data_IF_801106451468
#
_entry.id   IF_801106451468
#
_cell.length_a   1.000
_cell.length_b   1.000
_cell.length_c   1.000
_cell.angle_alpha   90.00
_cell.angle_beta   90.00
_cell.angle_gamma   90.00
#
_symmetry.space_group_name_H-M   'P 1'
#
loop_
_entity.id
_entity.type
_entity.pdbx_description
1 polymer ?
#
# COMPACT_ATOMS: atom_id res chain seq x y z
N UNK A 1 26.50 0.31 -1.72
CA UNK A 1 26.88 0.56 -0.87
C UNK A 1 25.58 -0.44 0.16
N UNK A 2 24.23 -0.35 0.62
CA UNK A 2 23.09 -1.23 1.17
C UNK A 2 23.87 -2.56 1.57
N UNK A 3 24.07 -3.26 -0.08
CA UNK A 3 24.52 -4.65 0.45
C UNK A 3 26.26 -4.61 0.90
N UNK A 4 26.89 -3.79 1.50
CA UNK A 4 28.19 -3.94 1.55
C UNK A 4 28.11 -3.59 3.36
N UNK A 5 26.77 -3.16 3.77
CA UNK A 5 26.79 -3.07 4.83
C UNK A 5 28.07 -2.82 6.36
N UNK A 6 28.96 -3.03 7.36
CA UNK A 6 29.75 -2.91 7.98
C UNK A 6 30.87 -2.81 7.24
N UNK A 7 30.88 -3.15 6.16
CA UNK A 7 32.13 -3.03 5.09
C UNK A 7 32.15 -1.60 4.50
N UNK A 8 31.18 -0.69 4.96
CA UNK A 8 31.53 0.59 4.62
C UNK A 8 32.48 1.52 5.53
N UNK A 9 33.16 2.54 4.89
CA UNK A 9 33.79 3.13 5.87
C UNK A 9 33.14 4.33 6.32
N UNK A 10 33.02 5.19 7.57
CA UNK A 10 32.18 5.94 8.09
C UNK A 10 32.05 7.43 7.36
N UNK A 11 33.23 7.82 6.46
CA UNK A 11 32.67 8.63 5.35
C UNK A 11 31.52 7.83 4.19
N UNK A 12 31.62 7.04 3.89
CA UNK A 12 30.88 6.25 2.70
C UNK A 12 29.46 6.33 3.29
N UNK A 13 29.37 5.87 4.62
CA UNK A 13 28.36 5.81 5.21
C UNK A 13 27.26 7.05 5.58
N UNK A 14 28.08 8.42 6.00
CA UNK A 14 28.02 9.46 5.82
C UNK A 14 27.35 10.01 4.74
N UNK A 15 28.24 9.71 3.61
CA UNK A 15 27.21 10.45 2.50
C UNK A 15 26.51 9.66 1.49
N UNK A 16 26.12 8.32 2.13
CA UNK A 16 24.78 7.21 1.83
C UNK A 16 23.68 8.06 2.43
N UNK A 17 24.31 8.44 3.71
CA UNK A 17 23.05 8.95 4.13
C UNK A 17 22.46 9.90 4.41
N UNK A 18 23.07 10.95 3.76
CA UNK A 18 23.52 11.90 3.20
C UNK A 18 22.12 11.84 1.74
N UNK A 19 22.42 10.92 1.10
CA UNK A 19 22.31 10.95 -0.28
C UNK A 19 20.33 10.55 -0.32
N UNK A 20 20.54 9.15 0.69
CA UNK A 20 19.27 8.82 1.17
C UNK A 20 18.34 9.55 1.65
N UNK A 21 18.61 10.45 2.76
CA UNK A 21 18.00 11.20 3.28
C UNK A 21 17.36 12.38 2.28
N UNK A 22 18.37 12.73 0.96
CA UNK A 22 17.70 13.61 0.38
C UNK A 22 16.52 13.23 -0.75
N UNK A 23 16.61 12.26 -0.78
CA UNK A 23 15.62 11.06 -1.76
C UNK A 23 14.40 11.33 -1.06
N UNK A 24 14.60 10.33 0.02
CA UNK A 24 13.22 10.08 0.85
C UNK A 24 12.43 11.47 2.12
N UNK A 25 13.43 12.43 1.85
CA UNK A 25 13.20 13.88 3.05
C UNK A 25 13.05 13.40 4.09
N UNK A 26 13.56 13.05 4.56
CA UNK A 26 14.51 12.42 5.96
C UNK A 26 15.95 12.97 6.74
N UNK A 27 16.04 13.37 7.70
CA UNK A 27 17.15 13.37 8.60
C UNK A 27 18.51 12.58 8.13
N UNK A 28 19.60 12.89 7.45
CA UNK A 28 20.71 12.24 7.66
C UNK A 28 21.22 11.76 8.54
N UNK A 29 21.04 12.21 9.91
CA UNK A 29 21.57 11.60 11.53
C UNK A 29 20.48 10.43 11.73
N UNK A 30 19.25 10.25 11.41
CA UNK A 30 18.30 9.18 11.34
C UNK A 30 17.81 8.19 10.56
N UNK A 31 18.35 8.65 9.33
CA UNK A 31 18.69 7.62 8.12
C UNK A 31 20.27 6.70 8.44
N UNK A 32 21.27 7.19 9.10
CA UNK A 32 22.51 6.46 10.02
C UNK A 32 21.95 5.95 10.75
N UNK A 33 20.83 6.05 11.96
CA UNK A 33 20.65 5.65 13.27
C UNK A 33 19.77 3.95 12.58
N UNK A 34 19.34 4.53 11.47
CA UNK A 34 18.64 3.09 10.91
C UNK A 34 19.49 2.50 9.86
N UNK A 35 20.80 2.46 9.88
CA UNK A 35 21.77 1.61 9.56
C UNK A 35 21.46 1.82 7.94
N UNK A 36 21.16 3.15 7.41
CA UNK A 36 21.09 3.26 6.06
C UNK A 36 19.08 2.54 5.36
N UNK A 37 18.81 1.81 6.40
CA UNK A 37 17.52 1.09 6.03
C UNK A 37 16.27 1.66 6.64
N UNK A 38 15.44 2.95 6.33
CA UNK A 38 14.77 3.07 7.17
C UNK A 38 13.50 2.36 6.79
N UNK A 39 12.55 2.00 7.74
CA UNK A 39 11.68 1.27 7.39
C UNK A 39 10.47 1.79 7.30
N UNK A 40 9.34 1.20 7.07
CA UNK A 40 8.22 1.45 6.64
C UNK A 40 7.73 2.64 7.79
N UNK A 41 7.32 1.94 9.04
CA UNK A 41 6.88 2.32 10.18
C UNK A 41 7.72 3.82 10.67
N UNK A 42 9.09 3.44 10.50
CA UNK A 42 9.89 4.96 10.80
C UNK A 42 9.70 5.93 10.18
N UNK A 43 9.27 5.73 8.56
CA UNK A 43 9.55 6.94 7.22
C UNK A 43 8.02 7.43 7.82
N UNK A 44 7.01 6.71 8.38
CA UNK A 44 5.62 7.25 7.96
C UNK A 44 5.19 8.43 9.35
N UNK A 45 6.16 7.99 10.35
CA UNK A 45 6.34 8.76 11.87
C UNK A 45 6.98 9.97 11.86
N UNK A 46 8.27 9.99 10.89
CA UNK A 46 9.15 11.24 10.90
C UNK A 46 9.38 11.64 9.93
N UNK A 47 9.01 11.48 8.83
CA UNK A 47 8.41 12.57 7.82
C UNK A 47 8.33 13.71 8.08
N UNK A 48 6.89 14.06 8.73
CA UNK A 48 6.48 15.20 9.30
C UNK A 48 6.73 15.69 10.57
N UNK A 49 7.84 14.60 11.46
CA UNK A 49 7.80 14.55 12.72
C UNK A 49 8.21 16.07 13.31
N UNK A 50 8.92 16.96 12.63
CA UNK A 50 9.05 18.68 13.00
C UNK A 50 7.63 19.56 13.01
N UNK A 51 6.74 18.78 12.38
CA UNK A 51 5.00 19.55 12.54
C UNK A 51 4.44 18.88 14.03
N UNK A 52 5.16 17.71 14.18
CA UNK A 52 3.96 17.16 15.72
C UNK A 52 3.26 16.31 14.71
N UNK A 53 3.63 15.78 12.97
CA UNK A 53 2.58 14.76 12.39
C UNK A 53 3.33 13.41 11.93
N UNK A 54 2.51 12.89 11.79
CA UNK A 54 2.69 11.32 11.51
C UNK A 54 1.53 10.85 9.47
N UNK A 55 2.20 10.59 8.32
CA UNK A 55 1.50 10.21 7.16
C UNK A 55 1.22 8.98 7.28
N UNK A 56 -0.52 8.91 6.19
CA UNK A 56 -1.12 7.55 6.20
C UNK A 56 -0.27 6.64 5.73
N UNK A 57 -0.31 5.28 6.28
CA UNK A 57 0.02 4.12 5.62
C UNK A 57 -0.43 3.61 4.39
N UNK A 58 -1.76 3.77 4.10
CA UNK A 58 -2.68 3.37 2.80
C UNK A 58 -2.18 4.79 2.09
N UNK A 59 -2.52 6.08 2.52
CA UNK A 59 -2.40 6.82 1.61
C UNK A 59 -1.33 8.47 2.47
N UNK A 60 -0.41 8.53 2.14
CA UNK A 60 0.55 9.29 2.27
C UNK A 60 -0.21 10.73 2.38
N UNK A 61 -1.14 11.13 1.24
CA UNK A 61 -1.57 12.15 1.70
C UNK A 61 -2.39 12.51 2.64
N UNK A 62 -3.05 12.04 3.42
CA UNK A 62 -3.35 11.95 4.83
C UNK A 62 -2.46 12.17 5.87
N UNK A 63 -2.90 13.00 6.55
CA UNK A 63 -1.62 13.38 7.66
C UNK A 63 -2.99 13.45 9.06
N UNK A 64 -2.29 13.27 10.49
CA UNK A 64 -2.64 12.76 11.42
C UNK A 64 -1.49 13.69 12.20
N UNK A 65 -2.40 13.73 14.20
CA UNK A 65 -1.23 14.52 14.63
C UNK A 65 -0.43 13.26 15.66
N UNK A 66 0.89 13.13 15.74
CA UNK A 66 1.89 12.37 16.84
C UNK A 66 1.18 12.40 18.03
N UNK A 67 0.66 11.73 18.90
CA UNK A 67 0.27 11.26 19.97
C UNK A 67 1.49 10.95 21.04
N UNK A 68 2.86 11.12 20.39
CA UNK A 68 4.02 10.50 20.81
C UNK A 68 4.10 8.92 21.50
N UNK A 69 5.50 9.36 22.27
CA UNK A 69 5.66 7.97 22.58
C UNK A 69 4.88 6.78 23.40
N UNK A 70 3.48 7.67 23.70
CA UNK A 70 2.71 6.56 24.38
C UNK A 70 1.70 6.14 23.51
N UNK A 71 1.46 6.83 22.23
CA UNK A 71 0.72 7.21 21.55
C UNK A 71 1.09 5.92 20.54
N UNK A 72 1.07 4.80 20.51
CA UNK A 72 1.87 3.68 19.98
C UNK A 72 0.29 3.16 19.61
N UNK A 73 0.48 3.45 18.36
CA UNK A 73 -1.02 2.89 17.46
C UNK A 73 -1.18 3.02 15.66
N UNK A 74 -0.64 1.71 15.21
CA UNK A 74 -0.67 1.00 14.85
C UNK A 74 -2.46 1.14 14.36
N UNK A 75 -3.22 1.75 15.24
CA UNK A 75 -4.73 1.78 15.30
C UNK A 75 -4.96 3.66 14.97
N UNK A 76 -4.25 4.69 14.89
CA UNK A 76 -4.92 5.96 13.87
C UNK A 76 -3.69 5.86 12.89
N UNK A 77 -3.87 5.10 12.21
CA UNK A 77 -3.35 5.17 10.55
C UNK A 77 -3.91 6.70 10.21
N UNK A 78 -3.75 7.67 9.33
CA UNK A 78 -4.69 8.72 9.34
C UNK A 78 -5.79 8.19 8.02
N UNK A 79 -5.12 7.59 7.16
CA UNK A 79 -6.16 7.51 5.84
C UNK A 79 -7.53 6.80 6.37
N UNK A 80 -7.56 5.50 6.87
CA UNK A 80 -8.44 5.37 7.85
C UNK A 80 -9.04 5.49 8.45
N UNK A 81 -8.91 6.65 9.74
CA UNK A 81 -9.38 7.41 10.17
C UNK A 81 -10.62 8.20 9.35
N UNK A 82 -10.13 9.00 8.49
CA UNK A 82 -10.82 9.84 7.27
C UNK A 82 -12.09 9.22 6.66
N UNK A 83 -11.57 7.57 5.84
CA UNK A 83 -12.76 7.05 5.52
C UNK A 83 -13.60 6.19 6.09
N UNK A 84 -13.30 6.00 7.36
CA UNK A 84 -14.35 4.14 7.80
C UNK A 84 -15.45 5.13 8.90
N UNK A 85 -15.11 6.42 9.02
CA UNK A 85 -16.61 6.38 9.55
C UNK A 85 -17.46 7.00 8.52
N UNK A 86 -17.05 7.87 7.44
CA UNK A 86 -18.52 8.25 6.42
C UNK A 86 -18.98 6.88 5.91
N UNK A 87 -18.03 5.72 5.67
CA UNK A 87 -18.21 4.27 5.14
C UNK A 87 -19.26 3.76 5.83
N UNK A 88 -18.57 3.67 7.13
CA UNK A 88 -19.59 2.63 8.59
C UNK A 88 -20.84 3.62 7.89
N UNK A 89 -21.41 4.88 8.00
CA UNK A 89 -22.92 5.83 8.20
C UNK A 89 -22.73 5.39 6.82
N UNK A 90 -22.38 4.88 5.55
CA UNK A 90 -22.99 4.65 4.17
C UNK A 90 -23.42 3.31 4.47
N UNK A 91 -22.96 2.85 4.89
CA UNK A 91 -23.52 1.22 4.92
C UNK A 91 -24.61 0.57 5.68
N UNK A 92 -24.45 1.23 6.83
CA UNK A 92 -25.61 1.36 7.71
C UNK A 92 -26.81 1.51 7.35
N UNK A 93 -26.98 3.27 6.65
CA UNK A 93 -27.72 3.76 6.03
C UNK A 93 -28.31 2.77 4.95
N UNK A 94 -27.71 2.43 3.67
CA UNK A 94 -27.62 1.00 2.91
C UNK A 94 -28.75 -0.03 3.19
N UNK A 95 -28.30 -0.62 4.31
CA UNK A 95 -28.33 -1.94 4.83
C UNK A 95 -29.83 -1.60 5.75
N UNK A 96 -30.11 -0.67 6.47
CA UNK A 96 -31.37 -0.44 7.38
C UNK A 96 -32.85 0.27 6.11
N UNK A 97 -32.42 1.20 5.45
CA UNK A 97 -33.07 2.10 4.55
C UNK A 97 -33.63 1.24 3.42
N UNK A 98 -32.36 0.72 2.41
CA UNK A 98 -32.77 0.42 1.48
C UNK A 98 -33.30 -1.49 1.60
N UNK A 99 -31.89 -1.89 1.99
CA UNK A 99 -32.04 -3.43 1.71
C UNK A 99 -33.11 -3.93 3.23
N UNK A 100 -33.84 -3.24 3.75
CA UNK A 100 -34.40 -3.33 4.97
C UNK A 100 -33.87 -4.30 5.93
N UNK A 101 -32.62 -5.04 6.23
CA UNK A 101 -31.78 -5.75 6.88
C UNK A 101 -31.50 -5.25 8.37
N UNK A 102 -32.08 -5.70 9.15
CA UNK A 102 -32.16 -5.56 10.77
C UNK A 102 -31.32 -6.35 11.40
N UNK A 103 -30.43 -5.75 12.20
CA UNK A 103 -29.56 -6.55 13.55
C UNK A 103 -29.25 -5.95 14.12
N UNK A 104 -29.05 -6.87 15.62
CA UNK A 104 -28.35 -5.76 16.87
C UNK A 104 -26.51 -6.13 16.76
N UNK A 105 -26.25 -7.02 15.85
CA UNK A 105 -25.08 -6.98 16.06
C UNK A 105 -24.27 -5.78 15.00
N UNK A 106 -23.12 -5.55 15.49
CA UNK A 106 -22.17 -4.40 15.64
C UNK A 106 -21.69 -4.88 14.04
N UNK A 107 -21.61 -3.71 12.93
CA UNK A 107 -21.01 -3.86 11.51
C UNK A 107 -19.31 -3.67 12.00
N UNK A 108 -18.79 -4.74 11.64
CA UNK A 108 -17.22 -5.05 11.62
C UNK A 108 -16.41 -4.39 10.47
N UNK A 109 -15.95 -3.25 10.23
CA UNK A 109 -15.52 -2.58 9.61
C UNK A 109 -13.84 -3.83 9.53
N UNK A 110 -13.39 -4.24 9.95
CA UNK A 110 -12.43 -5.31 9.96
C UNK A 110 -12.05 -5.72 11.44
N UNK A 111 -12.34 -7.14 11.18
CA UNK A 111 -11.89 -7.97 12.56
C UNK A 111 -11.06 -8.62 12.73
N UNK A 112 -10.07 -7.84 13.57
CA UNK A 112 -8.61 -8.33 13.49
C UNK A 112 -8.25 -9.38 14.44
N UNK A 113 -9.85 -9.94 15.47
CA UNK A 113 -9.19 -11.68 15.81
C UNK A 113 -9.49 -12.22 14.42
N UNK A 114 -10.46 -12.04 13.59
CA UNK A 114 -10.64 -12.84 12.81
C UNK A 114 -9.48 -12.56 11.73
N UNK A 115 -8.29 -11.68 11.75
CA UNK A 115 -7.42 -11.65 10.91
C UNK A 115 -6.17 -11.99 11.29
N UNK A 116 -5.88 -12.50 12.98
CA UNK A 116 -4.82 -12.86 13.52
C UNK A 116 -5.43 -14.52 13.42
N UNK A 117 -6.25 -15.13 13.22
CA UNK A 117 -6.78 -16.83 13.13
C UNK A 117 -6.73 -16.91 11.69
N UNK A 118 -6.22 -16.44 10.66
CA UNK A 118 -5.88 -16.67 9.47
C UNK A 118 -4.47 -17.33 9.43
N UNK A 119 -4.64 -18.70 8.74
CA UNK A 119 -3.99 -19.98 8.49
C UNK A 119 -3.27 -19.80 7.27
N UNK A 120 -2.21 -19.48 6.93
CA UNK A 120 -0.75 -19.47 5.75
C UNK A 120 -0.47 -20.80 5.58
N UNK A 121 -0.69 -22.42 6.20
CA UNK A 121 0.13 -23.54 6.26
C UNK A 121 0.90 -23.73 5.08
N UNK A 122 0.38 -23.16 3.76
CA UNK A 122 0.58 -23.68 2.84
C UNK A 122 2.18 -22.90 2.06
N UNK A 123 1.99 -21.82 2.80
CA UNK A 123 3.55 -20.32 2.97
C UNK A 123 4.06 -20.67 4.28
N UNK A 124 4.42 -21.15 5.15
CA UNK A 124 4.93 -21.43 6.20
C UNK A 124 6.72 -21.29 6.33
N UNK A 125 7.50 -20.57 6.99
CA UNK A 125 8.70 -20.18 6.23
C UNK A 125 9.23 -19.46 4.82
N UNK A 126 7.94 -18.64 4.67
CA UNK A 126 8.23 -18.07 3.22
C UNK A 126 7.16 -16.87 3.38
N UNK A 127 7.46 -16.38 2.54
CA UNK A 127 6.02 -15.05 1.61
C UNK A 127 4.90 -15.51 0.65
N UNK A 128 4.03 -15.36 1.45
CA UNK A 128 2.93 -15.51 0.76
C UNK A 128 2.93 -14.74 -0.80
N UNK A 129 2.99 -15.65 -1.65
CA UNK A 129 2.88 -15.25 -3.09
C UNK A 129 2.35 -16.52 -4.55
N UNK A 130 1.86 -15.09 -5.16
CA UNK A 130 0.59 -16.06 -5.82
C UNK A 130 0.96 -16.03 -7.48
N UNK A 131 1.83 -15.81 -7.65
CA UNK A 131 2.96 -15.01 -9.12
C UNK A 131 3.15 -16.43 -9.97
N UNK A 132 3.64 -17.03 -9.90
CA UNK A 132 3.42 -18.54 -10.24
C UNK A 132 1.92 -19.25 -10.45
N UNK A 133 1.02 -18.70 -9.52
CA UNK A 133 -0.26 -19.18 -9.72
C UNK A 133 -0.87 -18.49 -10.84
N UNK A 134 -0.23 -17.11 -11.03
CA UNK A 134 -1.24 -16.33 -11.59
C UNK A 134 -0.86 -16.39 -13.35
N UNK A 135 0.76 -16.19 -13.51
CA UNK A 135 1.34 -16.74 -14.45
C UNK A 135 0.90 -18.25 -14.89
N UNK A 136 0.55 -19.31 -14.20
CA UNK A 136 0.05 -20.34 -14.63
C UNK A 136 -1.22 -19.90 -16.00
N UNK A 137 -2.23 -19.75 -14.90
CA UNK A 137 -3.61 -19.26 -15.47
C UNK A 137 -3.31 -18.37 -16.15
N UNK A 138 -2.55 -17.25 -16.76
CA UNK A 138 -2.69 -16.84 -17.59
C UNK A 138 -2.06 -17.53 -19.14
N UNK A 139 -1.15 -18.24 -18.99
CA UNK A 139 -0.64 -19.20 -20.05
C UNK A 139 -1.45 -20.25 -20.51
N UNK A 140 -2.21 -20.73 -19.27
CA UNK A 140 -2.99 -21.60 -19.51
C UNK A 140 -4.88 -21.01 -20.83
N UNK A 141 -5.17 -19.96 -19.87
CA UNK A 141 -5.77 -19.11 -20.62
C UNK A 141 -5.19 -18.16 -20.97
N UNK A 142 -5.01 -17.88 -22.42
CA UNK A 142 -4.64 -16.71 -23.65
C UNK A 142 -5.61 -16.01 -23.69
N UNK A 143 -6.85 -15.68 -23.08
CA UNK A 143 -7.41 -14.81 -23.01
C UNK A 143 -7.90 -13.74 -21.30
N UNK A 144 -7.19 -13.98 -20.77
CA UNK A 144 -6.85 -14.09 -19.58
C UNK A 144 -5.79 -12.57 -19.17
N UNK A 145 -7.09 -11.26 -19.21
CA UNK A 145 -6.20 -9.78 -19.39
C UNK A 145 -6.36 -9.42 -17.69
N UNK A 146 -5.47 -8.76 -17.15
CA UNK A 146 -5.06 -8.11 -16.11
C UNK A 146 -4.96 -6.47 -15.97
N UNK A 147 -6.20 -6.13 -15.34
CA UNK A 147 -5.93 -4.57 -15.17
C UNK A 147 -4.98 -3.97 -13.82
N UNK A 148 -4.32 -3.62 -13.24
CA UNK A 148 -3.65 -3.32 -12.16
C UNK A 148 -3.58 -1.76 -12.00
N UNK A 149 -4.58 -1.70 -10.93
CA UNK A 149 -5.12 0.25 -10.86
C UNK A 149 -3.77 0.49 -9.57
N UNK A 150 -2.72 1.28 -9.73
CA UNK A 150 -1.36 1.64 -8.40
C UNK A 150 -1.94 2.89 -8.08
N UNK A 151 -2.10 3.14 -6.91
CA UNK A 151 -2.27 4.51 -6.67
C UNK A 151 -0.40 5.01 -6.14
N UNK A 152 -0.40 6.16 -6.34
CA UNK A 152 1.59 6.54 -6.30
C UNK A 152 1.61 7.16 -4.65
N UNK A 153 0.62 7.19 -4.26
CA UNK A 153 0.99 7.58 -2.37
C UNK A 153 0.24 6.25 -1.55
N UNK A 154 0.49 4.92 -2.25
CA UNK A 154 0.19 3.60 -1.45
C UNK A 154 1.49 3.69 -0.80
N UNK A 155 1.58 3.27 0.30
CA UNK A 155 3.25 2.44 0.79
C UNK A 155 2.81 1.21 1.44
N UNK A 156 1.16 0.34 1.31
CA UNK A 156 0.83 -1.09 1.75
C UNK A 156 1.87 -1.54 0.07
N UNK A 157 1.18 -1.25 -0.68
CA UNK A 157 1.31 -2.23 -2.04
C UNK A 157 1.89 -0.80 -3.21
N UNK A 158 3.34 -0.67 -2.89
CA UNK A 158 4.11 -0.04 -3.28
C UNK A 158 3.80 0.09 -5.13
N UNK A 159 3.63 0.52 -6.27
CA UNK A 159 3.31 0.49 -7.72
C UNK A 159 4.62 0.19 -8.09
N UNK A 160 5.66 0.29 -7.55
CA UNK A 160 7.21 -0.34 -8.15
C UNK A 160 6.79 -1.81 -7.32
N UNK A 161 6.40 -2.20 -6.34
CA UNK A 161 6.62 -3.86 -6.49
C UNK A 161 5.31 -4.27 -7.05
N UNK A 162 4.79 -3.57 -7.71
CA UNK A 162 3.31 -4.57 -8.66
C UNK A 162 4.49 -4.59 -9.77
N UNK A 163 5.01 -3.58 -10.15
CA UNK A 163 6.49 -3.28 -11.10
C UNK A 163 7.19 -4.23 -11.65
N UNK A 164 7.82 -4.64 -10.39
CA UNK A 164 8.52 -5.71 -10.13
C UNK A 164 8.02 -7.40 -10.38
N UNK A 165 6.84 -7.62 -9.45
CA UNK A 165 6.34 -8.78 -9.72
C UNK A 165 5.69 -9.44 -10.81
N UNK A 166 4.87 -8.25 -11.23
CA UNK A 166 4.78 -8.53 -13.12
C UNK A 166 5.71 -8.33 -14.06
N UNK A 167 6.43 -7.73 -14.03
CA UNK A 167 8.02 -7.56 -15.35
C UNK A 167 8.18 -8.85 -15.00
N UNK A 168 8.25 -9.42 -13.83
CA UNK A 168 9.39 -11.29 -13.26
C UNK A 168 8.04 -12.33 -13.26
N UNK A 169 6.72 -12.10 -13.84
CA UNK A 169 5.95 -13.53 -13.83
C UNK A 169 6.89 -14.09 -15.73
N UNK A 170 7.76 -13.55 -16.04
CA UNK A 170 8.41 -14.02 -17.08
C UNK A 170 7.42 -14.52 -18.45
N UNK A 171 6.20 -13.62 -18.54
CA UNK A 171 4.91 -14.15 -19.38
C UNK A 171 5.77 -14.87 -21.14
N UNK A 172 5.45 -15.45 -21.96
CA UNK A 172 5.45 -15.99 -23.02
C UNK A 172 5.55 -14.36 -23.75
N UNK A 173 5.85 -13.82 -24.97
CA UNK A 173 6.05 -12.62 -25.55
C UNK A 173 4.05 -12.40 -25.69
N UNK A 174 3.79 -12.81 -26.55
CA UNK A 174 2.49 -12.70 -26.90
C UNK A 174 1.35 -12.51 -25.75
N UNK A 175 1.91 -12.94 -24.44
CA UNK A 175 0.73 -12.49 -23.31
C UNK A 175 1.17 -11.39 -22.44
N UNK A 176 1.81 -10.99 -22.75
CA UNK A 176 2.59 -9.24 -21.94
C UNK A 176 1.55 -7.90 -21.80
N UNK A 177 1.26 -7.68 -23.11
CA UNK A 177 -0.06 -7.11 -23.39
C UNK A 177 -1.13 -7.52 -22.42
N UNK A 178 -1.30 -8.33 -21.69
CA UNK A 178 -2.43 -8.76 -21.68
C UNK A 178 -2.27 -8.08 -19.89
N UNK A 179 -1.18 -8.11 -19.14
CA UNK A 179 -1.31 -6.84 -18.16
C UNK A 179 -1.33 -5.18 -18.44
N UNK A 180 -2.15 -4.89 -18.26
CA UNK A 180 -2.18 -2.89 -18.13
C UNK A 180 -2.11 -2.87 -16.41
N UNK A 181 -0.62 -1.90 -16.64
CA UNK A 181 -0.95 -0.99 -15.57
C UNK A 181 -1.41 0.55 -15.25
N UNK A 182 -2.02 1.14 -14.56
CA UNK A 182 -2.89 2.41 -14.51
C UNK A 182 -2.19 3.46 -13.21
N UNK A 183 -2.29 4.71 -13.42
CA UNK A 183 -1.57 5.60 -12.24
C UNK A 183 -2.27 6.49 -12.22
N UNK A 184 -2.56 6.35 -10.21
CA UNK A 184 -3.47 7.39 -10.23
C UNK A 184 -2.05 8.59 -8.72
N UNK A 185 -3.18 9.82 -8.79
CA UNK A 185 -2.81 10.88 -7.58
C UNK A 185 -3.57 10.57 -6.42
N UNK A 186 -3.44 8.99 -5.66
CA UNK A 186 -4.56 8.29 -4.65
C UNK A 186 -3.02 7.49 -4.04
N UNK A 187 -3.67 6.80 -3.17
CA UNK A 187 -3.58 5.95 -2.10
C UNK A 187 -4.15 4.67 -2.54
N UNK A 188 -4.07 4.11 -1.58
CA UNK A 188 -4.78 2.61 -1.68
C UNK A 188 -6.08 1.98 -2.33
N UNK A 189 -7.15 3.52 -1.94
CA UNK A 189 -8.40 3.71 -2.28
C UNK A 189 -8.33 4.76 -3.05
N UNK A 190 -8.21 4.17 -4.42
CA UNK A 190 -8.36 5.41 -6.08
C UNK A 190 -9.56 6.36 -5.59
N UNK A 191 -10.04 5.43 -5.27
CA UNK A 191 -11.90 6.17 -5.00
C UNK A 191 -11.68 7.16 -3.95
N UNK A 192 -11.17 7.75 -2.92
CA UNK A 192 -11.42 8.16 -2.36
C UNK A 192 -10.68 9.53 -2.73
N UNK A 193 -10.35 9.97 -3.59
CA UNK A 193 -9.74 11.12 -4.76
C UNK A 193 -10.56 11.32 -6.07
N UNK A 194 -11.65 11.82 -5.95
CA UNK A 194 -12.56 12.13 -7.07
C UNK A 194 -11.94 12.55 -8.52
N UNK A 195 -10.97 13.11 -8.90
CA UNK A 195 -10.30 13.16 -10.35
C UNK A 195 -10.03 11.53 -10.04
N UNK A 196 -9.26 11.17 -9.16
CA UNK A 196 -8.48 9.73 -9.79
C UNK A 196 -9.77 8.33 -9.97
N UNK A 197 -11.14 8.64 -9.15
CA UNK A 197 -12.18 7.53 -9.13
C UNK A 197 -12.96 7.75 -10.46
N UNK A 198 -12.79 8.98 -10.95
CA UNK A 198 -13.40 9.62 -12.65
C UNK A 198 -12.23 8.76 -13.88
N UNK A 199 -10.79 8.94 -13.44
CA UNK A 199 -9.92 8.15 -14.52
C UNK A 199 -10.34 7.21 -13.82
N UNK A 200 -9.98 6.37 -12.97
CA UNK A 200 -10.54 4.55 -12.40
C UNK A 200 -11.36 4.25 -13.68
N UNK A 201 -12.49 5.05 -13.49
CA UNK A 201 -13.73 4.25 -14.25
C UNK A 201 -13.55 4.55 -15.94
N UNK A 202 -12.98 5.44 -16.17
CA UNK A 202 -12.89 5.33 -17.64
C UNK A 202 -11.66 4.28 -18.41
N UNK A 203 -10.32 3.87 -17.11
CA UNK A 203 -9.68 3.25 -17.81
C UNK A 203 -10.49 1.84 -17.19
N UNK A 204 -11.36 1.52 -16.09
CA UNK A 204 -12.05 0.27 -16.33
C UNK A 204 -12.87 -0.11 -17.35
N UNK A 205 -13.89 0.98 -17.66
CA UNK A 205 -14.56 1.52 -18.99
C UNK A 205 -13.74 0.42 -20.40
N UNK A 206 -12.79 1.49 -20.31
CA UNK A 206 -11.58 1.23 -21.56
C UNK A 206 -11.09 -0.18 -21.61
N UNK A 207 -10.71 -1.22 -20.41
CA UNK A 207 -10.27 -2.35 -20.46
C UNK A 207 -11.08 -3.73 -20.53
N UNK A 208 -12.60 -3.14 -20.24
CA UNK A 208 -13.12 -4.04 -20.27
C UNK A 208 -14.51 -4.07 -22.11
N UNK A 209 -13.62 -3.10 -22.70
CA UNK A 209 -14.29 -2.87 -24.25
C UNK A 209 -12.97 -3.67 -25.41
N UNK A 210 -11.98 -3.55 -24.87
CA UNK A 210 -11.22 -4.04 -25.71
C UNK A 210 -10.17 -3.17 -26.14
#
# INVERSE_FOLDING_TARGET
ALMRGTLLSAAEEAEMAARIGQIIGLPADLVRRCNLRVDLTTFVNELLREQSKVIGRLDARFTGYDLGPTGRQINLEPSSLAYNGPYTAAVYDYLRRELKFESDLPYEIMNMRINSDWHFDEFEGSYVDVSETLRRIMVSNPHLRVLVCNGYYDMATPFAAAEYTFNHLYLPPDLRDHVQMTYYESGHLMYVHLPSLQQQKQDLAAFLQG
#
